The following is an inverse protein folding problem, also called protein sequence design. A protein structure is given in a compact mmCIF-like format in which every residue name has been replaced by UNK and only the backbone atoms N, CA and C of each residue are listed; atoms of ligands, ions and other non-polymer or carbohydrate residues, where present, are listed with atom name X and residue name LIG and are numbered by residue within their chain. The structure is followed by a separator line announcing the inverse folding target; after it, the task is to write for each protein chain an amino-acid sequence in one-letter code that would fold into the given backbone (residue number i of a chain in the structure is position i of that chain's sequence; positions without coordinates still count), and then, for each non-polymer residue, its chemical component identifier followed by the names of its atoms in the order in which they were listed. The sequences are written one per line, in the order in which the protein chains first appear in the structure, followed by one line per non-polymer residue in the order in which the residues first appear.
data_IF_634466450352
#
_entry.id   IF_634466450352
#
_cell.length_a   1.000
_cell.length_b   1.000
_cell.length_c   1.000
_cell.angle_alpha   90.00
_cell.angle_beta   90.00
_cell.angle_gamma   90.00
#
_symmetry.space_group_name_H-M   'P 1'
#
loop_
_entity.id
_entity.type
_entity.pdbx_description
1 polymer ?
#
# COMPACT_ATOMS: atom_id res chain seq x y z
N UNK A 1 5.44 -10.90 2.77
CA UNK A 1 5.51 -10.53 2.08
C UNK A 1 6.10 -11.01 0.49
N UNK A 2 5.59 -11.56 -0.79
CA UNK A 2 7.24 -12.14 -1.56
C UNK A 2 7.99 -11.31 -1.95
N UNK A 3 8.75 -12.13 -2.52
CA UNK A 3 9.90 -11.73 -2.67
C UNK A 3 10.06 -10.29 -3.85
N UNK A 4 10.13 -11.12 -4.95
CA UNK A 4 9.28 -10.45 -5.83
C UNK A 4 7.61 -10.32 -6.63
N UNK A 5 7.87 -9.12 -7.19
CA UNK A 5 6.44 -8.61 -7.30
C UNK A 5 6.30 -9.26 -8.98
N UNK A 6 4.86 -10.03 -8.56
CA UNK A 6 4.52 -10.85 -10.20
C UNK A 6 3.16 -10.27 -10.65
N UNK A 7 2.55 -8.97 -10.08
CA UNK A 7 1.15 -8.41 -10.87
C UNK A 7 1.75 -7.02 -11.29
N UNK A 8 1.06 -6.17 -11.72
CA UNK A 8 0.34 -5.20 -11.92
C UNK A 8 -0.65 -4.56 -11.37
N UNK A 9 -0.38 -2.86 -10.90
CA UNK A 9 -1.61 -2.50 -10.40
C UNK A 9 -2.19 -1.73 -11.04
N UNK A 10 -2.92 -1.98 -11.49
CA UNK A 10 -4.28 -1.50 -12.38
C UNK A 10 -5.37 -0.62 -11.72
N UNK A 11 -5.19 -0.57 -10.19
CA UNK A 11 -6.32 -0.10 -9.95
C UNK A 11 -5.92 1.40 -9.47
N UNK A 12 -4.89 2.06 -9.68
CA UNK A 12 -4.27 3.31 -9.69
C UNK A 12 -4.83 4.39 -10.73
N UNK A 13 -5.07 5.08 -10.99
CA UNK A 13 -4.91 6.04 -12.02
C UNK A 13 -6.11 6.97 -11.86
N UNK A 14 -5.60 7.92 -13.25
CA UNK A 14 -6.91 8.64 -13.07
C UNK A 14 -8.26 8.11 -13.59
N UNK A 15 -8.89 7.10 -13.94
CA UNK A 15 -9.37 5.97 -14.72
C UNK A 15 -9.72 5.03 -13.27
N UNK A 16 -8.75 5.15 -12.34
CA UNK A 16 -9.47 4.30 -10.79
C UNK A 16 -10.60 4.84 -10.88
N UNK A 17 -11.80 4.26 -9.89
CA UNK A 17 -13.01 4.38 -9.28
C UNK A 17 -12.64 5.23 -7.85
N UNK A 18 -11.68 4.40 -7.62
CA UNK A 18 -11.23 5.32 -5.87
C UNK A 18 -10.02 5.55 -5.81
N UNK A 19 -9.14 5.06 -6.06
CA UNK A 19 -7.21 5.45 -6.24
C UNK A 19 -7.02 5.99 -7.22
N UNK A 20 -7.18 7.28 -7.48
CA UNK A 20 -6.93 8.11 -8.48
C UNK A 20 -4.92 8.43 -8.26
N UNK A 21 -4.28 8.37 -7.06
CA UNK A 21 -3.18 8.68 -6.75
C UNK A 21 -2.14 7.89 -7.61
N UNK A 22 -1.57 8.30 -8.98
CA UNK A 22 -0.63 7.39 -9.45
C UNK A 22 0.84 7.79 -8.89
N UNK A 23 0.86 8.38 -8.22
CA UNK A 23 2.33 8.95 -7.35
C UNK A 23 2.32 7.64 -6.43
N UNK A 24 1.34 7.14 -6.06
CA UNK A 24 1.11 6.51 -4.67
C UNK A 24 2.44 5.15 -5.53
N UNK A 25 3.50 5.24 -3.89
CA UNK A 25 4.46 4.00 -4.13
C UNK A 25 4.22 2.60 -4.49
N UNK A 26 2.79 1.96 -4.28
CA UNK A 26 2.30 0.98 -4.56
C UNK A 26 1.69 0.79 -6.08
N UNK A 27 1.60 2.29 -6.82
CA UNK A 27 0.98 2.22 -8.18
C UNK A 27 1.79 1.32 -8.71
N UNK A 28 3.02 1.39 -8.79
CA UNK A 28 4.25 1.40 -10.22
C UNK A 28 4.81 0.52 -9.52
N UNK A 29 4.70 -0.13 -9.05
CA UNK A 29 6.39 -1.63 -8.46
C UNK A 29 6.20 -1.91 -9.50
N UNK A 30 7.73 -2.56 -10.08
CA UNK A 30 8.01 -3.40 -11.06
C UNK A 30 7.56 -4.65 -10.82
N UNK A 31 7.43 -4.95 -11.96
CA UNK A 31 6.95 -6.57 -12.24
C UNK A 31 8.14 -7.78 -12.76
N UNK A 32 8.23 -8.92 -12.01
CA UNK A 32 9.43 -10.01 -12.18
C UNK A 32 8.33 -10.97 -13.32
N UNK A 33 8.97 -11.87 -14.22
CA UNK A 33 8.93 -12.59 -14.08
C UNK A 33 8.53 -13.67 -13.24
N UNK A 34 8.10 -15.18 -13.42
CA UNK A 34 8.66 -16.27 -12.70
C UNK A 34 9.04 -17.54 -13.52
N UNK A 35 10.28 -17.95 -13.20
CA UNK A 35 11.27 -19.01 -13.63
C UNK A 35 10.54 -20.10 -13.08
N UNK A 36 10.65 -21.49 -14.17
CA UNK A 36 9.95 -22.37 -13.97
C UNK A 36 11.14 -24.06 -14.33
N UNK A 37 11.17 -24.69 -13.37
CA UNK A 37 10.05 -25.06 -12.86
C UNK A 37 10.42 -24.85 -11.50
N UNK A 38 9.12 -24.64 -10.68
CA UNK A 38 9.49 -23.87 -9.43
C UNK A 38 9.92 -25.16 -8.67
N UNK A 39 10.69 -24.04 -7.69
CA UNK A 39 11.96 -25.03 -6.74
C UNK A 39 11.66 -25.03 -5.33
N UNK A 40 10.83 -25.89 -5.03
CA UNK A 40 9.94 -26.08 -3.47
C UNK A 40 11.37 -25.97 -2.24
N UNK A 41 11.57 -24.82 -1.41
CA UNK A 41 13.02 -24.81 -0.59
C UNK A 41 12.89 -26.41 0.51
N UNK A 42 13.80 -26.58 0.72
CA UNK A 42 13.76 -27.68 1.68
C UNK A 42 12.74 -27.79 3.40
N UNK A 43 12.90 -26.95 3.56
CA UNK A 43 12.01 -25.86 4.50
C UNK A 43 11.68 -24.39 4.92
N UNK A 44 10.35 -24.34 5.51
CA UNK A 44 9.99 -23.13 5.38
C UNK A 44 9.95 -22.25 6.89
N UNK A 45 10.57 -21.44 7.08
CA UNK A 45 10.91 -20.48 7.79
C UNK A 45 10.19 -18.98 8.07
N UNK A 46 9.22 -18.71 9.52
CA UNK A 46 9.00 -16.82 9.24
C UNK A 46 10.43 -16.15 9.18
N UNK A 47 10.53 -15.44 8.76
CA UNK A 47 11.57 -14.04 8.61
C UNK A 47 10.68 -12.79 9.58
N UNK A 48 11.05 -13.33 10.82
CA UNK A 48 10.40 -12.47 11.71
C UNK A 48 10.97 -10.72 11.21
N UNK A 49 12.50 -10.47 10.98
CA UNK A 49 12.52 -8.91 10.66
C UNK A 49 11.85 -8.60 9.36
N UNK A 50 11.80 -9.21 8.36
CA UNK A 50 11.02 -8.71 7.06
C UNK A 50 9.38 -8.40 7.41
N UNK A 51 9.00 -9.17 8.73
CA UNK A 51 7.84 -9.15 9.31
C UNK A 51 7.43 -7.82 10.21
N UNK A 52 8.36 -7.35 10.48
CA UNK A 52 8.55 -6.59 11.45
C UNK A 52 8.60 -5.18 10.79
N UNK A 53 9.62 -5.26 9.67
CA UNK A 53 9.73 -4.06 8.58
C UNK A 53 8.12 -3.90 7.82
N UNK A 54 7.81 -4.95 7.50
CA UNK A 54 6.48 -5.03 6.77
C UNK A 54 5.24 -4.00 7.71
N UNK A 55 5.26 -4.57 8.56
CA UNK A 55 4.20 -4.28 9.69
C UNK A 55 4.61 -2.26 9.91
N UNK A 56 5.88 -2.05 10.42
CA UNK A 56 6.06 -0.99 9.99
C UNK A 56 6.13 0.40 9.12
N UNK A 57 6.35 -0.36 8.03
CA UNK A 57 6.05 0.52 7.17
C UNK A 57 5.12 0.47 6.13
N UNK A 58 4.26 -0.56 5.90
CA UNK A 58 2.85 -0.48 4.62
C UNK A 58 1.30 -1.07 5.70
N UNK A 59 1.55 -1.82 7.37
CA UNK A 59 0.32 -1.12 7.51
C UNK A 59 0.48 -0.22 8.97
N UNK A 60 1.43 -0.30 9.81
CA UNK A 60 1.48 0.78 10.54
C UNK A 60 0.50 1.94 10.49
N UNK A 61 -0.49 2.23 11.38
CA UNK A 61 -1.18 3.28 11.11
C UNK A 61 -0.68 4.17 11.91
N UNK A 62 -0.33 5.61 11.05
CA UNK A 62 0.00 7.06 11.75
C UNK A 62 -1.10 7.58 12.40
N UNK A 63 -1.11 7.15 13.59
CA UNK A 63 -2.27 8.32 14.81
C UNK A 63 -2.40 9.20 13.97
N UNK A 64 -1.03 10.12 14.49
CA UNK A 64 -1.03 11.30 14.33
C UNK A 64 -1.33 12.27 12.93
N UNK A 65 -1.46 11.57 11.67
CA UNK A 65 -1.39 11.82 10.46
C UNK A 65 -3.36 11.33 10.17
N UNK A 66 -3.84 10.71 11.10
CA UNK A 66 -5.22 9.86 10.75
C UNK A 66 -5.92 11.29 11.91
N UNK A 67 -5.52 11.72 13.07
CA UNK A 67 -5.95 12.56 13.67
C UNK A 67 -6.55 13.76 12.55
N UNK A 68 -5.12 14.35 12.03
CA UNK A 68 -4.80 15.29 11.36
C UNK A 68 -5.81 16.06 10.04
N UNK A 69 -5.95 14.70 9.56
CA UNK A 69 -6.39 14.18 8.43
C UNK A 69 -8.10 13.94 8.84
N UNK A 70 -8.71 13.46 10.06
CA UNK A 70 -9.96 13.84 10.71
C UNK A 70 -10.39 15.37 10.83
N UNK A 71 -9.76 16.20 11.65
CA UNK A 71 -9.50 17.55 11.73
C UNK A 71 -9.96 18.20 10.70
N UNK A 72 -9.22 17.93 9.68
CA UNK A 72 -9.17 18.92 8.49
C UNK A 72 -10.05 18.44 8.04
N UNK A 73 -10.98 16.94 7.73
CA UNK A 73 -12.28 16.87 7.02
C UNK A 73 -13.51 17.94 7.89
N UNK A 74 -13.11 18.11 9.34
CA UNK A 74 -14.59 18.29 9.84
C UNK A 74 -14.54 20.01 9.31
N UNK A 75 -12.86 20.60 9.73
CA UNK A 75 -12.89 21.88 9.27
C UNK A 75 -13.34 22.01 7.66
N UNK A 76 -13.44 21.35 7.02
CA UNK A 76 -13.26 21.32 5.14
C UNK A 76 -15.14 21.46 5.69
N UNK A 77 -15.81 20.58 5.96
CA UNK A 77 -17.40 20.46 6.23
C UNK A 77 -18.03 21.49 6.54
N UNK A 78 -17.29 21.88 7.77
CA UNK A 78 -18.13 23.46 8.61
C UNK A 78 -18.22 24.26 7.90
N UNK A 79 -17.04 25.00 6.58
CA UNK A 79 -16.57 25.79 5.78
C UNK A 79 -17.53 25.31 4.88
N UNK A 80 -17.77 24.60 4.13
CA UNK A 80 -18.46 24.29 3.26
C UNK A 80 -20.23 23.86 4.02
N UNK A 81 -20.25 23.97 4.56
CA UNK A 81 -21.87 24.01 5.63
C UNK A 81 -22.39 25.30 5.40
N UNK A 82 -21.41 26.44 5.52
CA UNK A 82 -21.43 27.92 5.55
C UNK A 82 -21.57 28.58 4.26
N UNK A 83 -21.50 28.53 3.50
CA UNK A 83 -21.69 28.84 2.41
C UNK A 83 -23.12 28.24 1.43
#
# INVERSE_FOLDING_TARGET
MPRENLIANIGFGVEATHTKDETNKFANLPIYPIEFPLIHPKFMLRDIYSDHLIFRHIYKKNLRKNILQKLKNVLKSYVDNKR
#
